data_IF_378878557775
#
_entry.id   IF_378878557775
#
_cell.length_a   1.000
_cell.length_b   1.000
_cell.length_c   1.000
_cell.angle_alpha   90.00
_cell.angle_beta   90.00
_cell.angle_gamma   90.00
#
_symmetry.space_group_name_H-M   'P 1'
#
loop_
_entity.id
_entity.type
_entity.pdbx_description
1 polymer ?
#
# COMPACT_ATOMS: atom_id res chain seq x y z
N UNK A 1 3.34 -35.07 -12.21
CA UNK A 1 2.24 -35.51 -12.71
C UNK A 1 0.98 -35.14 -11.01
N UNK A 2 0.25 -34.31 -11.07
CA UNK A 2 -0.42 -33.63 -10.51
C UNK A 2 -1.35 -34.73 -8.87
N UNK A 3 -1.23 -35.00 -7.86
CA UNK A 3 -1.61 -35.73 -7.33
C UNK A 3 -2.32 -35.20 -5.95
N UNK A 4 -3.37 -35.98 -5.17
CA UNK A 4 -4.05 -34.88 -4.11
C UNK A 4 -2.91 -34.40 -2.67
N UNK A 5 -1.75 -34.90 -2.71
CA UNK A 5 -1.03 -34.00 -1.96
C UNK A 5 -0.59 -32.75 -2.41
N UNK A 6 -0.34 -33.21 -3.99
CA UNK A 6 -0.09 -31.56 -4.81
C UNK A 6 -1.10 -30.30 -4.61
N UNK A 7 -2.32 -31.08 -4.06
CA UNK A 7 -3.35 -29.92 -4.34
C UNK A 7 -3.42 -29.32 -2.77
N UNK A 8 -3.11 -30.27 -2.18
CA UNK A 8 -3.07 -29.78 -0.37
C UNK A 8 -1.80 -29.15 -0.43
N UNK A 9 -1.08 -29.04 -1.12
CA UNK A 9 0.17 -28.20 -0.96
C UNK A 9 0.10 -26.77 -1.46
N UNK A 10 -0.62 -27.08 -3.26
CA UNK A 10 -1.21 -25.58 -3.88
C UNK A 10 -2.05 -24.64 -2.92
N UNK A 11 -2.59 -25.49 -2.14
CA UNK A 11 -4.10 -24.83 -1.20
C UNK A 11 -3.11 -23.88 -0.08
N UNK A 12 -2.14 -24.65 0.64
CA UNK A 12 -1.06 -24.14 1.25
C UNK A 12 -0.25 -22.80 1.14
N UNK A 13 -0.03 -22.76 -0.12
CA UNK A 13 0.83 -21.98 -0.91
C UNK A 13 -0.26 -20.69 -1.11
N UNK A 14 -1.14 -21.21 -2.03
CA UNK A 14 -1.99 -20.06 -1.55
C UNK A 14 -2.19 -19.25 -0.59
N UNK A 15 -2.79 -19.80 0.25
CA UNK A 15 -3.06 -18.99 1.75
C UNK A 15 -1.80 -18.48 1.86
N UNK A 16 -1.25 -18.84 1.79
CA UNK A 16 0.48 -18.46 2.40
C UNK A 16 0.33 -17.22 1.49
N UNK A 17 0.31 -17.20 0.53
CA UNK A 17 0.27 -15.55 -0.62
C UNK A 17 -0.67 -15.17 -0.19
N UNK A 18 -1.73 -15.33 -0.10
CA UNK A 18 -3.31 -14.58 0.39
C UNK A 18 -2.90 -13.64 1.59
N UNK A 19 -2.37 -14.23 2.52
CA UNK A 19 -1.52 -13.84 3.84
C UNK A 19 -0.33 -12.75 3.57
N UNK A 20 0.34 -12.81 2.83
CA UNK A 20 1.30 -11.86 2.36
C UNK A 20 1.11 -10.34 1.25
N UNK A 21 -0.03 -11.08 0.41
CA UNK A 21 -0.85 -9.97 0.23
C UNK A 21 -1.39 -9.23 0.87
N UNK A 22 -2.10 -9.55 2.02
CA UNK A 22 -3.06 -8.85 2.80
C UNK A 22 -2.04 -8.20 3.89
N UNK A 23 -1.17 -8.76 4.11
CA UNK A 23 0.24 -7.67 4.96
C UNK A 23 0.99 -6.90 4.54
N UNK A 24 1.01 -7.25 2.76
CA UNK A 24 1.72 -5.95 2.38
C UNK A 24 0.67 -4.76 1.83
N UNK A 25 -0.90 -5.13 1.74
CA UNK A 25 -1.58 -4.26 1.36
C UNK A 25 -1.70 -3.27 2.70
N UNK A 26 -1.66 -4.09 3.94
CA UNK A 26 -1.80 -3.37 5.41
C UNK A 26 -0.72 -2.29 5.61
N UNK A 27 0.14 -2.90 4.89
CA UNK A 27 1.71 -2.18 5.65
C UNK A 27 1.36 -1.20 4.34
N UNK A 28 0.72 -0.94 3.15
CA UNK A 28 0.99 0.33 2.14
C UNK A 28 -0.45 1.06 2.55
N UNK A 29 -1.13 0.66 3.14
CA UNK A 29 -2.60 1.71 3.82
C UNK A 29 -1.43 2.39 5.09
N UNK A 30 -1.26 1.84 5.41
CA UNK A 30 -0.50 2.08 7.12
C UNK A 30 0.48 3.26 6.88
N UNK A 31 1.19 2.77 5.97
CA UNK A 31 2.04 4.08 5.68
C UNK A 31 1.58 5.28 4.72
N UNK A 32 0.55 5.32 3.79
CA UNK A 32 -0.14 6.33 3.41
C UNK A 32 -0.85 6.91 4.46
N UNK A 33 -1.52 6.02 5.29
CA UNK A 33 -2.11 6.96 6.28
C UNK A 33 -1.28 7.77 7.14
N UNK A 34 -0.44 7.41 7.46
CA UNK A 34 0.61 7.88 8.44
C UNK A 34 0.92 9.06 7.53
N UNK A 35 1.41 9.16 6.42
CA UNK A 35 1.29 10.45 5.56
C UNK A 35 0.15 11.60 5.81
N UNK A 36 -0.88 10.47 5.58
CA UNK A 36 -1.65 11.81 5.73
C UNK A 36 -2.22 12.48 7.11
N UNK A 37 -1.94 11.70 8.78
CA UNK A 37 -1.86 12.09 9.91
C UNK A 37 -0.77 12.76 10.01
N UNK A 38 0.25 12.87 9.85
CA UNK A 38 0.94 13.94 9.68
C UNK A 38 0.76 15.45 8.82
N UNK A 39 -0.25 14.98 8.36
CA UNK A 39 -0.50 16.73 7.73
C UNK A 39 -1.68 17.25 8.46
N UNK A 40 -2.56 16.19 9.25
CA UNK A 40 -3.03 16.85 9.92
C UNK A 40 -2.74 17.48 10.95
N UNK A 41 -1.81 16.35 11.94
CA UNK A 41 -1.11 17.06 13.20
C UNK A 41 -0.31 18.74 12.80
N UNK A 42 0.26 18.89 11.60
CA UNK A 42 0.97 19.94 11.65
C UNK A 42 -0.24 21.70 11.37
N UNK A 43 -1.35 20.30 11.35
CA UNK A 43 -2.37 21.99 11.65
C UNK A 43 -2.05 22.74 10.17
N UNK A 44 -1.79 22.61 9.10
CA UNK A 44 -1.98 23.97 7.89
C UNK A 44 -2.56 25.47 8.18
N UNK A 45 -1.58 26.45 8.02
CA UNK A 45 -2.43 27.56 8.23
C UNK A 45 -2.92 27.57 6.93
N UNK A 46 -4.39 28.03 6.68
CA UNK A 46 -5.42 28.19 5.62
C UNK A 46 -5.03 27.10 4.58
N UNK A 47 -5.81 27.10 3.30
CA UNK A 47 -6.44 26.23 2.67
C UNK A 47 -5.08 25.78 1.52
N UNK A 48 -4.37 26.78 1.10
CA UNK A 48 -2.99 26.89 0.16
C UNK A 48 -2.17 26.09 0.78
N UNK A 49 -1.85 25.94 2.21
CA UNK A 49 -0.47 25.29 2.87
C UNK A 49 -1.44 23.40 2.72
N UNK A 50 -2.60 24.09 2.96
CA UNK A 50 -3.30 22.24 3.28
C UNK A 50 -2.94 21.66 1.83
N UNK A 51 -3.27 22.58 0.87
CA UNK A 51 -3.13 22.23 -0.67
C UNK A 51 -1.82 21.30 -0.98
N UNK A 52 -0.73 22.31 -0.85
CA UNK A 52 0.40 22.05 -0.86
C UNK A 52 1.01 20.60 -0.13
N UNK A 53 0.23 20.44 0.69
CA UNK A 53 1.14 18.95 1.67
C UNK A 53 0.08 18.08 1.08
N UNK A 54 -1.10 17.89 0.64
CA UNK A 54 -1.71 16.95 0.06
C UNK A 54 -1.09 16.33 -1.37
N UNK A 55 -1.28 18.21 -2.07
CA UNK A 55 -0.35 17.74 -3.92
C UNK A 55 1.00 16.88 -3.45
N UNK A 56 1.71 17.09 -2.74
CA UNK A 56 2.87 16.33 -2.68
C UNK A 56 2.65 14.81 -2.05
N UNK A 57 1.79 14.61 -1.34
CA UNK A 57 0.97 13.08 -1.45
C UNK A 57 0.68 12.45 -2.31
N UNK A 58 0.10 13.33 -3.05
CA UNK A 58 -0.58 12.90 -4.60
C UNK A 58 0.24 12.27 -5.05
N UNK A 59 1.43 13.07 -5.42
CA UNK A 59 2.96 13.44 -5.90
C UNK A 59 3.50 11.75 -6.04
N UNK A 60 3.63 11.56 -4.66
CA UNK A 60 4.05 10.35 -3.82
C UNK A 60 3.70 9.37 -4.28
N UNK A 61 2.52 9.65 -4.47
CA UNK A 61 1.46 7.97 -4.51
C UNK A 61 1.50 7.85 -6.49
N UNK A 62 1.43 8.61 -7.16
CA UNK A 62 1.94 8.58 -8.54
C UNK A 62 2.94 8.19 -8.50
N UNK A 63 4.27 8.50 -8.20
CA UNK A 63 5.33 7.99 -8.38
C UNK A 63 5.57 6.83 -7.86
N UNK A 64 5.14 6.22 -7.02
CA UNK A 64 5.62 4.81 -6.15
C UNK A 64 4.24 4.12 -7.36
N UNK A 65 3.22 4.83 -7.95
CA UNK A 65 2.48 3.73 -9.11
C UNK A 65 3.19 3.60 -10.44
N UNK A 66 4.01 4.96 -10.79
CA UNK A 66 5.12 4.15 -12.02
C UNK A 66 5.98 3.52 -11.96
N UNK A 67 6.36 3.65 -10.60
CA UNK A 67 7.82 2.84 -10.15
C UNK A 67 7.12 0.86 -10.32
N UNK A 68 5.94 0.92 -9.92
CA UNK A 68 5.68 -0.35 -9.48
C UNK A 68 4.81 -1.27 -11.32
N UNK A 69 4.69 0.05 -11.98
CA UNK A 69 4.10 -0.35 -13.35
C UNK A 69 5.46 -0.85 -14.03
N UNK A 70 6.66 -0.27 -13.86
CA UNK A 70 7.75 -0.72 -14.43
C UNK A 70 8.12 -2.39 -14.46
N UNK A 71 7.64 -3.27 -13.83
CA UNK A 71 8.10 -4.22 -13.53
C UNK A 71 6.58 -5.30 -14.01
#
# INVERSE_FOLDING_TARGET
MVEIKDQALLKEIQAKLDRKMRENEIAVLEYWKEQLDRVVFMKPEGIASLQVHIKRIAEMMSNRVKILKRN
#
